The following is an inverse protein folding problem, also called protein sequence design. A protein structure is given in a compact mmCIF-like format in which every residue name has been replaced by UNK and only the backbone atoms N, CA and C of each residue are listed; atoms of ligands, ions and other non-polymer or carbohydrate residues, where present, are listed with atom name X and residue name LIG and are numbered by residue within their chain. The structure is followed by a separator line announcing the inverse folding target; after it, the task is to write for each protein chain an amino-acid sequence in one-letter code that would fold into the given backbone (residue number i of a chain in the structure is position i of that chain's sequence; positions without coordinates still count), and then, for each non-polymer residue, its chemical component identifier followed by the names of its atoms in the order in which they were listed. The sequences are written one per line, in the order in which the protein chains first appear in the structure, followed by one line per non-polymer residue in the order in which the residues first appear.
data_IF_976833446036
#
_entry.id   IF_976833446036
#
_cell.length_a   1.000
_cell.length_b   1.000
_cell.length_c   1.000
_cell.angle_alpha   90.00
_cell.angle_beta   90.00
_cell.angle_gamma   90.00
#
_symmetry.space_group_name_H-M   'P 1'
#
loop_
_entity.id
_entity.type
_entity.pdbx_description
1 polymer ?
#
# COMPACT_ATOMS: atom_id res chain seq x y z
N UNK A 1 -21.62 17.56 2.77
CA UNK A 1 -20.48 16.89 2.93
C UNK A 1 -20.32 16.47 1.82
N UNK A 2 -19.22 16.82 0.66
CA UNK A 2 -19.11 16.17 -1.02
C UNK A 2 -19.46 14.64 -0.87
N UNK A 3 -19.97 14.19 -1.62
CA UNK A 3 -20.45 12.89 -1.77
C UNK A 3 -19.48 11.77 -2.87
N UNK A 4 -18.11 11.80 -2.21
CA UNK A 4 -17.41 11.36 -2.94
C UNK A 4 -18.02 9.58 -3.34
N UNK A 5 -17.43 8.96 -4.22
CA UNK A 5 -17.48 7.57 -4.43
C UNK A 5 -16.25 7.18 -4.89
N UNK A 6 -16.10 6.27 -3.97
CA UNK A 6 -14.66 5.96 -3.27
C UNK A 6 -14.46 4.68 -4.44
N UNK A 7 -13.15 4.25 -5.44
CA UNK A 7 -12.64 3.09 -6.05
C UNK A 7 -11.91 2.54 -4.93
N UNK A 8 -12.03 1.28 -4.96
CA UNK A 8 -10.40 0.30 -3.93
C UNK A 8 -10.27 -0.36 -5.28
N UNK A 9 -8.68 0.08 -5.56
CA UNK A 9 -8.53 -0.82 -6.15
C UNK A 9 -7.79 -2.25 -5.60
N UNK A 10 -7.85 -3.45 -5.97
CA UNK A 10 -7.32 -4.99 -4.82
C UNK A 10 -7.34 -5.73 -5.54
N UNK A 11 -6.78 -6.79 -5.45
CA UNK A 11 -6.88 -8.22 -5.82
C UNK A 11 -5.23 -8.22 -6.17
N UNK A 12 -4.61 -7.71 -5.81
CA UNK A 12 -2.79 -8.00 -5.43
C UNK A 12 -2.71 -8.93 -4.06
N UNK A 13 -3.22 -8.08 -3.19
CA UNK A 13 -3.97 -9.04 -2.03
C UNK A 13 -5.73 -8.95 -1.57
N UNK A 14 -6.61 -9.73 -1.61
CA UNK A 14 -7.98 -9.64 -1.43
C UNK A 14 -8.07 -9.60 -0.03
N UNK A 15 -6.86 -9.88 1.09
CA UNK A 15 -7.09 -9.82 2.29
C UNK A 15 -7.09 -8.14 2.53
N UNK A 16 -6.19 -7.46 1.67
CA UNK A 16 -6.25 -5.87 2.07
C UNK A 16 -7.36 -5.02 1.75
N UNK A 17 -7.78 -5.40 0.46
CA UNK A 17 -9.13 -4.89 -0.09
C UNK A 17 -10.17 -5.36 1.29
N UNK A 18 -10.09 -6.16 1.78
CA UNK A 18 -11.04 -6.52 2.23
C UNK A 18 -10.98 -5.87 4.03
N UNK A 19 -9.25 -5.12 3.90
CA UNK A 19 -9.35 -5.01 5.93
C UNK A 19 -9.39 -3.20 5.22
N UNK A 20 -9.53 -2.66 4.00
CA UNK A 20 -9.87 -1.47 3.65
C UNK A 20 -11.08 -1.20 4.01
N UNK A 21 -11.85 -2.19 2.91
CA UNK A 21 -13.63 -2.21 2.73
C UNK A 21 -13.98 -2.46 4.31
N UNK A 22 -13.28 -3.16 5.55
CA UNK A 22 -14.39 -3.11 6.75
C UNK A 22 -14.00 -1.90 7.74
N UNK A 23 -12.34 -1.58 7.54
CA UNK A 23 -11.58 -0.35 8.36
C UNK A 23 -12.67 1.00 8.20
N UNK A 24 -12.88 1.94 6.41
CA UNK A 24 -13.64 2.58 5.82
C UNK A 24 -15.15 2.38 6.15
N UNK A 25 -15.62 1.31 6.45
CA UNK A 25 -17.01 1.02 7.10
C UNK A 25 -17.12 1.55 8.65
N UNK A 26 -16.17 0.49 9.20
CA UNK A 26 -16.04 1.13 10.67
C UNK A 26 -15.55 2.60 11.12
N UNK A 27 -14.92 3.20 10.05
CA UNK A 27 -14.64 4.50 10.64
C UNK A 27 -15.49 5.53 10.13
N UNK A 28 -17.13 5.08 9.23
CA UNK A 28 -17.74 6.11 8.83
C UNK A 28 -18.58 5.45 10.02
N UNK A 29 -19.06 4.38 10.41
CA UNK A 29 -19.77 4.23 11.42
C UNK A 29 -19.45 4.94 12.67
N UNK A 30 -18.54 4.61 13.21
CA UNK A 30 -18.27 5.48 14.37
C UNK A 30 -18.28 6.70 14.42
N UNK A 31 -17.64 7.63 13.31
CA UNK A 31 -18.09 9.05 12.70
C UNK A 31 -19.67 9.73 12.40
N UNK A 32 -20.31 9.10 12.77
CA UNK A 32 -21.61 9.04 12.38
C UNK A 32 -22.73 9.41 13.19
N UNK A 33 -23.64 10.45 13.60
CA UNK A 33 -24.51 10.11 14.31
C UNK A 33 -25.81 9.39 14.23
N UNK A 34 -25.99 8.79 15.61
CA UNK A 34 -26.99 7.90 15.63
C UNK A 34 -28.31 8.47 15.69
N UNK A 35 -28.75 8.73 14.27
CA UNK A 35 -29.69 9.78 13.83
C UNK A 35 -30.37 8.48 12.87
N UNK A 36 -30.75 7.13 12.60
CA UNK A 36 -30.58 6.59 11.80
C UNK A 36 -30.97 4.90 12.21
N UNK A 37 -31.96 4.14 11.14
CA UNK A 37 -32.63 2.67 11.73
C UNK A 37 -31.66 2.16 11.81
N UNK A 38 -30.39 2.27 10.47
CA UNK A 38 -29.19 1.05 10.61
C UNK A 38 -28.21 2.17 9.91
N UNK A 39 -26.70 1.82 10.27
CA UNK A 39 -25.30 2.86 9.66
C UNK A 39 -25.63 3.12 8.48
N UNK A 40 -25.37 4.00 8.05
CA UNK A 40 -24.99 4.45 6.20
C UNK A 40 -23.76 3.53 6.29
N UNK A 41 -23.88 3.15 4.92
CA UNK A 41 -22.51 2.96 4.39
C UNK A 41 -21.98 3.46 3.05
N UNK A 42 -20.76 3.88 2.92
CA UNK A 42 -20.30 4.73 2.12
C UNK A 42 -19.96 4.22 0.81
N UNK A 43 -20.60 5.09 -0.07
CA UNK A 43 -20.45 4.19 -1.59
C UNK A 43 -19.18 3.75 -1.78
N UNK A 44 -18.68 2.15 -1.96
CA UNK A 44 -17.60 1.84 -2.66
C UNK A 44 -17.59 1.30 -3.47
N UNK A 45 -16.36 1.22 -4.84
CA UNK A 45 -16.68 0.14 -5.56
C UNK A 45 -15.28 -0.41 -5.65
N UNK A 46 -15.30 -1.45 -5.37
CA UNK A 46 -14.03 -2.40 -5.46
C UNK A 46 -13.98 -3.38 -7.05
N UNK A 47 -12.70 -3.07 -7.27
CA UNK A 47 -12.26 -3.84 -8.31
C UNK A 47 -11.10 -4.69 -8.38
N UNK A 48 -10.93 -5.94 -7.99
CA UNK A 48 -10.09 -7.20 -7.82
C UNK A 48 -9.32 -7.39 -9.19
N UNK A 49 -7.82 -7.34 -9.13
CA UNK A 49 -7.14 -7.72 -10.85
C UNK A 49 -6.29 -9.12 -10.09
N UNK A 50 -6.20 -9.68 -11.17
CA UNK A 50 -5.51 -10.98 -11.14
C UNK A 50 -4.29 -10.99 -10.41
N UNK A 51 -4.24 -11.62 -9.03
CA UNK A 51 -2.69 -11.68 -8.47
C UNK A 51 -1.56 -12.38 -9.12
N UNK A 52 -2.00 -13.46 -9.51
CA UNK A 52 -1.12 -14.23 -10.41
C UNK A 52 -0.25 -13.87 -11.50
N UNK A 53 -1.45 -13.04 -12.10
CA UNK A 53 -0.62 -12.63 -13.30
C UNK A 53 0.32 -11.71 -13.23
N UNK A 54 -0.48 -10.54 -12.21
CA UNK A 54 0.08 -9.25 -11.39
C UNK A 54 1.58 -9.48 -10.86
N UNK A 55 1.53 -10.74 -10.17
CA UNK A 55 3.24 -11.48 -9.75
C UNK A 55 4.31 -12.11 -10.52
N UNK A 56 3.44 -12.28 -11.44
CA UNK A 56 4.48 -12.88 -12.51
C UNK A 56 4.94 -12.16 -13.26
N UNK A 57 4.10 -10.79 -13.79
CA UNK A 57 4.89 -9.70 -14.89
C UNK A 57 5.81 -8.91 -13.67
N UNK A 58 5.68 -8.57 -12.35
CA UNK A 58 6.56 -8.10 -11.67
C UNK A 58 7.72 -8.58 -11.18
N UNK A 59 7.22 -10.41 -11.31
CA UNK A 59 8.67 -11.20 -10.95
C UNK A 59 9.55 -11.23 -12.22
N UNK A 60 9.05 -11.24 -13.45
CA UNK A 60 9.90 -10.79 -14.60
C UNK A 60 10.33 -9.06 -15.41
N UNK A 61 9.85 -7.93 -14.01
CA UNK A 61 10.14 -7.14 -14.31
C UNK A 61 9.77 -6.51 -15.28
N UNK A 62 8.50 -6.90 -15.56
CA UNK A 62 7.67 -6.16 -16.99
C UNK A 62 6.93 -5.00 -16.24
N UNK A 63 7.14 -4.29 -15.99
CA UNK A 63 6.69 -3.19 -15.41
C UNK A 63 5.26 -2.57 -16.41
N UNK A 64 6.03 -2.53 -17.47
CA UNK A 64 4.48 -1.48 -18.35
C UNK A 64 3.14 -2.82 -18.22
N UNK A 65 3.67 -4.20 -18.37
CA UNK A 65 2.60 -4.74 -18.31
C UNK A 65 1.50 -4.71 -16.98
N UNK A 66 2.57 -4.65 -15.96
CA UNK A 66 1.78 -4.44 -14.28
C UNK A 66 1.04 -3.27 -14.57
N UNK A 67 1.82 -1.83 -15.07
CA UNK A 67 1.12 -0.76 -15.23
C UNK A 67 -0.19 -1.07 -15.83
N UNK A 68 -0.32 -1.37 -17.12
CA UNK A 68 -1.72 -1.76 -17.94
C UNK A 68 -2.71 -2.43 -17.37
N UNK A 69 -2.22 -4.04 -16.13
CA UNK A 69 -3.23 -4.28 -15.52
C UNK A 69 -3.68 -3.54 -14.36
N UNK A 70 -2.89 -2.61 -13.52
CA UNK A 70 -3.84 -1.93 -12.44
C UNK A 70 -4.40 -0.44 -13.14
N UNK A 71 -4.02 0.03 -14.12
CA UNK A 71 -4.37 1.54 -14.97
C UNK A 71 -5.83 0.51 -15.69
N UNK A 72 -5.91 -0.51 -16.42
CA UNK A 72 -7.19 -1.34 -16.69
C UNK A 72 -8.09 -1.34 -15.76
N UNK A 73 -7.87 -1.75 -14.56
CA UNK A 73 -8.83 -1.67 -13.16
C UNK A 73 -8.77 -0.60 -12.82
N UNK A 74 -7.86 0.51 -12.66
CA UNK A 74 -8.34 2.32 -12.13
C UNK A 74 -9.67 2.72 -13.75
N UNK A 75 -9.30 2.28 -14.62
CA UNK A 75 -10.69 2.79 -15.91
C UNK A 75 -12.12 1.80 -15.51
N UNK A 76 -12.01 0.71 -14.69
CA UNK A 76 -13.22 0.34 -14.42
C UNK A 76 -14.23 0.97 -13.10
N UNK A 77 -12.97 1.23 -12.29
CA UNK A 77 -13.86 2.28 -10.74
C UNK A 77 -13.74 3.43 -11.88
N UNK A 78 -13.44 4.37 -12.52
CA UNK A 78 -13.75 5.63 -13.05
C UNK A 78 -15.38 5.32 -14.20
N UNK A 79 -15.35 4.58 -14.69
CA UNK A 79 -16.71 3.91 -15.45
C UNK A 79 -17.56 4.26 -14.74
N UNK A 80 -17.34 3.09 -13.74
CA UNK A 80 -18.21 2.75 -12.06
C UNK A 80 -18.88 4.24 -11.83
N UNK A 81 -18.12 5.23 -12.12
CA UNK A 81 -18.30 6.77 -11.50
C UNK A 81 -17.70 7.00 -10.02
N UNK A 82 -16.81 6.10 -10.12
CA UNK A 82 -15.44 6.50 -8.62
C UNK A 82 -14.48 8.15 -9.02
N UNK A 83 -14.96 8.98 -8.34
CA UNK A 83 -14.23 10.51 -7.74
C UNK A 83 -12.82 9.99 -7.08
N UNK A 84 -12.39 9.07 -6.46
CA UNK A 84 -11.76 8.70 -5.52
C UNK A 84 -11.07 7.93 -5.58
N UNK A 85 -9.85 7.60 -5.67
CA UNK A 85 -8.69 6.62 -5.34
C UNK A 85 -8.54 5.52 -4.16
N UNK A 86 -8.55 4.44 -3.81
CA UNK A 86 -7.34 3.90 -2.78
C UNK A 86 -7.17 2.67 -3.69
N UNK A 87 -5.60 2.61 -3.99
CA UNK A 87 -5.19 1.54 -3.65
C UNK A 87 -4.29 0.32 -3.14
N UNK A 88 -5.01 -0.53 -2.79
CA UNK A 88 -4.80 -1.41 -1.25
C UNK A 88 -3.82 -2.38 -1.73
N UNK A 89 -2.52 -1.53 -1.90
CA UNK A 89 -1.34 -2.52 -1.92
C UNK A 89 -0.56 -1.10 -2.19
N UNK A 90 0.75 -1.36 -1.36
CA UNK A 90 2.11 -0.37 -1.36
C UNK A 90 2.62 -0.74 -2.23
N UNK A 91 2.69 -1.70 -3.64
CA UNK A 91 3.47 -1.91 -4.54
C UNK A 91 2.65 -1.89 -6.05
N UNK A 92 1.15 -1.68 -5.73
CA UNK A 92 0.51 -1.59 -6.57
C UNK A 92 0.41 0.29 -6.89
N UNK A 93 1.20 0.92 -6.30
CA UNK A 93 1.37 2.67 -6.48
C UNK A 93 2.43 2.85 -7.47
N UNK A 94 2.54 1.86 -8.13
CA UNK A 94 4.09 2.07 -9.17
C UNK A 94 2.92 2.25 -10.65
N UNK A 95 1.47 2.14 -10.34
CA UNK A 95 0.99 2.66 -11.62
C UNK A 95 0.64 4.04 -11.01
N UNK A 96 0.57 4.80 -9.99
CA UNK A 96 -0.11 5.92 -9.83
C UNK A 96 0.40 7.54 -11.02
N UNK A 97 1.66 7.38 -11.28
CA UNK A 97 2.15 8.13 -12.45
C UNK A 97 0.94 8.18 -13.75
N UNK A 98 0.88 7.02 -14.38
CA UNK A 98 -0.31 6.46 -15.52
C UNK A 98 -1.34 6.84 -15.08
N UNK A 99 -2.23 6.65 -14.05
CA UNK A 99 -2.98 7.17 -13.48
C UNK A 99 -3.59 8.38 -13.03
N UNK A 100 -2.39 9.12 -12.30
CA UNK A 100 -2.73 10.56 -13.08
C UNK A 100 -2.97 11.52 -14.22
N UNK A 101 -1.78 10.72 -15.18
CA UNK A 101 -1.74 10.99 -16.77
C UNK A 101 -3.21 10.85 -17.19
N UNK A 102 -3.77 9.53 -17.02
CA UNK A 102 -4.79 9.22 -17.78
C UNK A 102 -6.22 9.85 -16.94
N UNK A 103 -6.35 10.21 -15.84
CA UNK A 103 -7.05 10.79 -15.16
C UNK A 103 -6.98 12.15 -14.31
N UNK A 104 -6.72 12.88 -14.68
CA UNK A 104 -6.00 14.48 -13.71
C UNK A 104 -6.90 14.95 -13.10
N UNK A 105 -8.12 14.27 -12.66
CA UNK A 105 -9.12 14.66 -11.90
C UNK A 105 -9.66 13.55 -11.10
N UNK A 106 -8.81 12.37 -10.96
CA UNK A 106 -9.05 11.56 -9.65
C UNK A 106 -8.34 11.77 -8.76
N UNK A 107 -9.09 12.10 -8.04
CA UNK A 107 -8.20 12.24 -6.30
C UNK A 107 -7.79 11.05 -5.45
N UNK A 108 -6.84 10.54 -6.30
CA UNK A 108 -5.86 9.65 -5.66
C UNK A 108 -5.49 9.98 -3.89
N UNK A 109 -5.74 9.08 -2.97
CA UNK A 109 -5.26 8.63 -1.86
C UNK A 109 -4.00 8.19 -1.45
N UNK A 110 -2.74 8.48 -2.14
CA UNK A 110 -1.76 7.85 -1.85
C UNK A 110 -1.10 7.41 -0.26
N UNK A 111 -0.79 6.71 -0.66
CA UNK A 111 -0.72 5.97 0.82
C UNK A 111 0.89 6.18 1.40
N UNK A 112 1.84 6.33 0.47
CA UNK A 112 2.91 7.17 0.86
C UNK A 112 2.39 8.63 1.27
N UNK A 113 1.54 9.55 1.02
CA UNK A 113 1.06 10.74 1.41
C UNK A 113 0.51 10.44 3.20
N UNK A 114 -0.26 9.50 3.07
CA UNK A 114 -1.04 9.59 4.36
C UNK A 114 -0.39 9.00 5.40
N UNK A 115 0.76 7.99 4.95
CA UNK A 115 2.26 8.10 5.84
C UNK A 115 2.99 8.46 6.09
N UNK A 116 3.66 9.76 5.16
CA UNK A 116 4.29 11.46 5.51
C UNK A 116 3.43 11.94 6.58
N UNK A 117 2.36 12.05 6.39
CA UNK A 117 1.05 13.04 7.04
C UNK A 117 1.15 12.68 8.90
N UNK A 118 1.00 11.08 9.10
CA UNK A 118 1.01 10.83 10.23
C UNK A 118 2.64 10.43 10.97
N UNK A 119 3.74 10.29 9.85
CA UNK A 119 4.88 10.58 10.49
C UNK A 119 5.49 12.16 11.14
N UNK A 120 4.84 12.98 9.99
CA UNK A 120 4.81 14.70 10.59
C UNK A 120 3.86 14.69 12.09
N UNK A 121 2.81 14.51 11.91
CA UNK A 121 2.29 14.63 13.31
C UNK A 121 2.94 13.96 14.56
N UNK A 122 3.77 13.07 14.05
CA UNK A 122 4.56 12.35 15.37
C UNK A 122 6.19 13.07 15.52
N UNK A 123 6.15 14.36 14.68
CA UNK A 123 7.78 15.10 14.02
C UNK A 123 8.84 13.69 14.44
N UNK A 124 8.70 12.80 13.44
CA UNK A 124 9.51 11.87 12.67
C UNK A 124 9.80 12.25 11.11
N UNK A 125 11.00 11.99 10.88
CA UNK A 125 11.20 12.63 9.54
C UNK A 125 12.85 11.49 9.19
N UNK A 126 13.17 10.63 9.58
CA UNK A 126 13.64 9.49 8.67
C UNK A 126 13.41 7.94 9.26
N UNK A 127 13.02 7.30 8.40
CA UNK A 127 12.43 6.21 8.48
C UNK A 127 12.82 4.92 7.81
N UNK A 128 13.00 4.11 8.41
CA UNK A 128 12.74 2.28 7.66
C UNK A 128 11.81 1.70 6.77
N UNK A 129 12.03 1.48 5.89
CA UNK A 129 11.14 0.83 4.89
C UNK A 129 11.52 -0.63 4.93
N UNK A 130 10.58 -1.36 5.32
CA UNK A 130 10.93 -3.05 4.79
C UNK A 130 9.72 -3.73 4.43
N UNK A 131 9.63 -4.12 2.75
CA UNK A 131 8.67 -4.87 2.15
C UNK A 131 8.81 -5.77 1.27
N UNK A 132 7.99 -5.71 0.23
CA UNK A 132 8.15 -6.03 -1.00
C UNK A 132 9.75 -6.11 -1.51
N UNK A 133 10.31 -6.41 -2.31
CA UNK A 133 11.72 -5.99 -2.92
C UNK A 133 11.45 -5.11 -3.76
N UNK A 134 10.08 -4.76 -4.85
CA UNK A 134 10.35 -3.42 -5.72
C UNK A 134 9.71 -2.14 -4.40
N UNK A 135 8.97 -2.53 -3.56
CA UNK A 135 8.92 -1.58 -2.43
C UNK A 135 9.96 -0.77 -1.90
N UNK A 136 11.38 -1.82 -1.60
CA UNK A 136 12.30 -1.15 -0.92
C UNK A 136 13.17 -0.96 -2.24
N UNK A 137 13.32 -1.50 -3.47
CA UNK A 137 14.45 -0.91 -4.75
C UNK A 137 14.05 -0.36 -5.74
N UNK A 138 12.70 0.22 -5.88
CA UNK A 138 11.70 1.27 -6.64
C UNK A 138 11.98 2.37 -6.16
N UNK A 139 11.76 3.75 -6.62
CA UNK A 139 11.88 4.53 -6.15
C UNK A 139 10.50 5.23 -5.74
N UNK A 140 9.21 4.91 -6.52
CA UNK A 140 7.67 5.43 -6.24
C UNK A 140 7.05 5.50 -4.93
N UNK A 141 8.00 5.31 -3.65
CA UNK A 141 7.52 5.14 -2.50
C UNK A 141 8.42 5.96 -1.96
N UNK A 142 9.77 5.86 -2.22
CA UNK A 142 10.60 6.62 -1.84
C UNK A 142 10.46 8.03 -2.20
N UNK A 143 10.28 8.29 -3.50
CA UNK A 143 10.21 9.53 -4.01
C UNK A 143 9.20 10.84 -3.36
N UNK A 144 8.13 9.82 -3.74
CA UNK A 144 6.64 10.41 -3.32
C UNK A 144 6.99 10.87 -1.49
N UNK A 145 7.66 10.17 -0.67
CA UNK A 145 7.70 10.12 0.80
C UNK A 145 8.95 11.58 0.86
N UNK A 146 9.73 11.39 0.59
CA UNK A 146 10.69 12.82 0.00
C UNK A 146 10.05 14.12 -0.19
N UNK A 147 9.13 13.70 -1.13
CA UNK A 147 8.38 15.76 -1.53
C UNK A 147 8.11 15.51 0.18
N UNK A 148 7.81 14.78 0.88
CA UNK A 148 7.04 15.21 2.35
C UNK A 148 8.37 15.78 3.44
N UNK A 149 9.46 15.28 3.19
CA UNK A 149 10.61 15.74 3.73
C UNK A 149 11.01 14.62 4.44
N UNK A 150 10.57 13.13 4.33
CA UNK A 150 10.69 12.07 4.67
C UNK A 150 12.01 11.38 4.26
N UNK A 151 12.83 11.20 5.05
CA UNK A 151 14.45 10.22 4.10
C UNK A 151 13.67 8.88 4.84
N UNK A 152 14.40 7.81 3.79
CA UNK A 152 13.85 6.25 3.98
C UNK A 152 15.25 5.84 3.97
N UNK A 153 15.55 5.00 4.73
CA UNK A 153 16.19 4.17 4.84
C UNK A 153 15.75 2.43 4.53
N UNK A 154 16.22 1.45 3.47
CA UNK A 154 16.15 0.39 3.11
C UNK A 154 17.24 -0.40 4.04
N UNK A 155 16.85 -1.94 3.82
CA UNK A 155 18.35 -2.63 4.43
C UNK A 155 19.07 -2.93 3.10
N UNK A 156 20.72 -2.95 3.70
CA UNK A 156 21.58 -2.84 2.89
C UNK A 156 21.66 -4.12 2.18
N UNK A 157 22.03 -4.48 1.04
CA UNK A 157 22.59 -5.79 0.79
C UNK A 157 21.55 -6.47 0.20
N UNK A 158 21.34 -7.11 -1.31
CA UNK A 158 20.51 -8.03 -2.05
C UNK A 158 19.86 -8.92 -1.06
N UNK A 159 21.29 -9.82 -0.44
CA UNK A 159 20.65 -10.53 0.34
C UNK A 159 20.03 -10.70 1.34
N UNK A 160 19.95 -9.45 2.59
CA UNK A 160 18.60 -9.11 3.06
C UNK A 160 17.43 -9.24 2.47
N UNK A 161 17.00 -8.27 1.64
CA UNK A 161 16.15 -7.95 0.83
C UNK A 161 15.63 -9.07 -0.06
N UNK A 162 16.12 -10.21 -0.77
CA UNK A 162 15.64 -11.35 -0.99
C UNK A 162 15.14 -11.81 0.23
N UNK A 163 15.70 -12.40 1.35
CA UNK A 163 15.10 -12.82 2.52
C UNK A 163 14.11 -12.03 2.84
N UNK A 164 14.07 -11.03 2.81
CA UNK A 164 12.56 -10.26 3.55
C UNK A 164 11.62 -10.55 2.51
N UNK A 165 11.50 -10.62 1.26
CA UNK A 165 11.32 -11.28 0.12
C UNK A 165 10.14 -12.44 -0.01
N UNK A 166 11.50 -13.28 0.40
CA UNK A 166 11.31 -14.84 0.22
C UNK A 166 9.95 -15.39 1.87
N UNK A 167 10.23 -14.51 3.32
CA UNK A 167 9.38 -14.31 4.05
C UNK A 167 7.96 -14.35 3.69
N UNK A 168 7.92 -13.17 2.77
CA UNK A 168 6.63 -12.55 2.30
C UNK A 168 5.64 -13.49 1.52
N UNK A 169 6.25 -13.91 0.34
CA UNK A 169 6.07 -14.57 -0.95
C UNK A 169 6.22 -15.96 -0.02
N UNK A 170 7.06 -16.93 0.54
CA UNK A 170 6.83 -17.88 1.00
C UNK A 170 5.66 -18.62 2.22
N UNK A 171 6.22 -17.59 3.66
CA UNK A 171 5.50 -17.73 4.64
C UNK A 171 4.10 -17.05 4.86
N UNK A 172 4.04 -15.52 4.92
CA UNK A 172 2.97 -14.31 5.22
C UNK A 172 2.05 -14.73 4.74
N UNK A 173 2.26 -14.63 3.39
CA UNK A 173 1.43 -14.57 1.96
C UNK A 173 0.74 -16.17 2.22
N UNK A 174 0.68 -16.96 2.97
CA UNK A 174 -0.10 -18.08 3.12
C UNK A 174 -0.43 -18.08 4.78
N UNK A 175 -0.46 -17.34 5.24
CA UNK A 175 -0.60 -16.77 7.04
C UNK A 175 0.46 -18.24 7.57
N UNK A 176 1.78 -17.94 6.52
CA UNK A 176 2.24 -18.99 7.87
C UNK A 176 3.21 -18.12 9.00
N UNK A 177 2.98 -18.10 10.14
CA UNK A 177 4.12 -17.18 11.05
C UNK A 177 5.04 -18.29 11.49
N UNK A 178 6.05 -17.70 11.45
CA UNK A 178 7.29 -18.94 12.30
C UNK A 178 8.28 -17.76 12.82
N UNK A 179 8.44 -17.77 14.17
CA UNK A 179 9.26 -17.30 15.17
C UNK A 179 10.80 -16.91 14.84
N UNK A 180 11.28 -17.37 14.03
CA UNK A 180 12.68 -17.37 13.35
C UNK A 180 12.54 -16.26 12.15
N UNK A 181 11.74 -16.37 11.27
CA UNK A 181 11.27 -14.92 10.40
C UNK A 181 10.80 -14.05 11.23
N UNK A 182 9.72 -14.29 12.01
CA UNK A 182 9.98 -12.73 12.54
C UNK A 182 11.17 -11.96 13.21
N UNK A 183 12.22 -12.91 14.14
CA UNK A 183 13.18 -12.16 14.80
C UNK A 183 14.22 -11.92 13.61
N UNK A 184 13.98 -12.37 12.14
CA UNK A 184 14.82 -11.99 11.24
C UNK A 184 14.60 -10.42 10.98
N UNK A 185 13.05 -10.39 10.76
CA UNK A 185 12.66 -8.83 10.60
C UNK A 185 12.18 -8.04 11.65
N UNK A 186 12.75 -8.44 12.80
CA UNK A 186 13.02 -7.30 14.05
C UNK A 186 14.32 -6.79 13.76
N UNK A 187 15.58 -8.09 14.06
CA UNK A 187 16.60 -7.76 13.23
C UNK A 187 17.08 -6.53 12.69
N UNK A 188 16.41 -6.43 11.27
CA UNK A 188 16.37 -5.96 10.36
C UNK A 188 15.91 -4.42 11.01
N UNK A 189 14.73 -3.98 11.27
CA UNK A 189 14.33 -3.09 12.12
C UNK A 189 15.24 -2.24 13.01
N UNK A 190 15.86 -3.24 14.11
CA UNK A 190 16.61 -2.83 14.64
C UNK A 190 18.07 -2.39 13.88
N UNK A 191 18.49 -3.32 12.60
CA UNK A 191 19.89 -2.61 12.22
C UNK A 191 19.49 -1.05 11.72
N UNK A 192 18.24 -0.75 10.74
CA UNK A 192 17.91 0.34 10.51
C UNK A 192 17.48 1.17 11.59
N UNK A 193 17.45 1.07 12.21
CA UNK A 193 17.00 2.03 13.67
C UNK A 193 18.70 2.33 14.49
N UNK A 194 19.88 1.76 14.42
CA UNK A 194 20.92 1.99 14.32
C UNK A 194 21.72 2.72 13.80
N UNK A 195 21.01 2.74 12.52
CA UNK A 195 21.21 3.90 11.19
C UNK A 195 20.71 5.36 11.37
N UNK A 196 19.97 5.16 12.49
CA UNK A 196 19.35 6.48 12.58
C UNK A 196 17.79 6.47 12.05
N UNK A 197 16.86 5.51 12.07
CA UNK A 197 15.47 5.40 11.84
C UNK A 197 14.79 5.39 12.90
N UNK A 198 13.83 6.53 12.82
CA UNK A 198 13.34 6.93 14.11
C UNK A 198 12.07 5.51 14.11
N UNK A 199 11.58 5.58 12.98
CA UNK A 199 10.38 4.54 12.74
C UNK A 199 10.57 3.53 11.50
N UNK A 200 9.89 2.62 11.51
CA UNK A 200 9.86 1.34 10.09
C UNK A 200 8.34 1.73 9.44
N UNK A 201 8.45 1.94 8.29
CA UNK A 201 7.00 1.70 7.87
C UNK A 201 7.38 0.24 7.17
N UNK A 202 6.14 -0.55 7.77
CA UNK A 202 5.78 -2.36 7.15
C UNK A 202 4.93 -1.92 5.48
N UNK A 203 6.21 -1.90 4.85
CA UNK A 203 5.89 -1.49 3.55
C UNK A 203 4.85 -2.70 3.01
N UNK A 204 4.82 -3.88 3.84
CA UNK A 204 3.85 -5.41 3.10
C UNK A 204 2.70 -5.67 3.95
N UNK A 205 1.53 -5.69 3.61
CA UNK A 205 0.00 -6.00 4.72
C UNK A 205 0.73 -7.10 5.69
N UNK A 206 0.98 -7.82 4.74
CA UNK A 206 1.05 -9.24 5.09
C UNK A 206 2.27 -9.07 6.70
N UNK A 207 3.08 -8.15 6.63
CA UNK A 207 4.46 -8.15 7.43
C UNK A 207 3.09 -7.68 8.80
N UNK A 208 2.30 -7.47 9.46
CA UNK A 208 1.92 -6.79 10.10
C UNK A 208 1.79 -7.87 11.34
#
# INVERSE_FOLDING_TARGET
MANYKLGILTGISYVSGLDYFKGINEIVLANTPQCHLMPPNPPIVMVSVDCDEYVHNLTLKLFDKVDEQLVAGVHKLVDAGCDMLVIASNTGHICVPSVERDFPNLNILHIADCSASQLKKQGLSKVGLIGTKPAMEEDYLKQRLSLHGITTLVPDGEKIKNEIYEIICQELSFNIFRDESRDKLVKVIRDLEARGAEACILGCTEIE
#
